data_IF_994340008797
#
_entry.id   IF_994340008797
#
_cell.length_a   1.000
_cell.length_b   1.000
_cell.length_c   1.000
_cell.angle_alpha   90.00
_cell.angle_beta   90.00
_cell.angle_gamma   90.00
#
_symmetry.space_group_name_H-M   'P 1'
#
loop_
_entity.id
_entity.type
_entity.pdbx_description
1 polymer ?
#
# COMPACT_ATOMS: atom_id res chain seq x y z
N UNK A 1 -40.23 -2.74 18.40
CA UNK A 1 -39.79 -2.00 20.07
C UNK A 1 -38.40 -2.52 19.82
N UNK A 2 -37.37 -1.34 19.85
CA UNK A 2 -36.13 -1.59 20.45
C UNK A 2 -34.91 -2.58 20.61
N UNK A 3 -34.18 -1.64 19.55
CA UNK A 3 -32.81 -2.22 19.72
C UNK A 3 -31.70 -2.49 21.17
N UNK A 4 -30.70 -3.24 20.96
CA UNK A 4 -29.01 -3.19 21.87
C UNK A 4 -27.96 -4.07 21.32
N UNK A 5 -27.62 -3.60 20.70
CA UNK A 5 -25.98 -3.76 20.43
C UNK A 5 -24.96 -3.69 21.83
N UNK A 6 -24.39 -4.72 21.74
CA UNK A 6 -23.43 -4.82 22.55
C UNK A 6 -22.39 -5.40 21.94
N UNK A 7 -21.52 -4.25 21.63
CA UNK A 7 -19.76 -4.07 21.08
C UNK A 7 -19.18 -4.30 22.40
N UNK A 8 -18.60 -5.32 22.75
CA UNK A 8 -17.56 -4.80 23.61
C UNK A 8 -16.31 -4.50 23.12
N UNK A 9 -15.49 -3.60 23.57
CA UNK A 9 -14.17 -2.84 23.43
C UNK A 9 -13.19 -3.46 24.75
N UNK A 10 -12.28 -4.29 24.22
CA UNK A 10 -11.14 -4.27 25.74
C UNK A 10 -10.41 -3.61 25.17
N UNK A 11 -9.88 -2.54 26.30
CA UNK A 11 -8.79 -1.91 26.84
C UNK A 11 -8.23 -2.57 27.67
N UNK A 12 -6.99 -3.20 27.26
CA UNK A 12 -5.92 -4.05 28.15
C UNK A 12 -5.39 -2.95 28.38
N UNK A 13 -5.36 -2.63 29.69
CA UNK A 13 -4.39 -1.62 31.08
C UNK A 13 -3.58 -2.59 31.04
N UNK A 14 -2.29 -2.49 31.36
CA UNK A 14 -0.79 -3.27 32.16
C UNK A 14 -0.63 -2.27 33.44
N UNK A 15 -1.07 -3.18 34.54
CA UNK A 15 -0.42 -2.52 35.71
C UNK A 15 0.86 -2.81 35.84
N UNK A 16 1.94 -1.93 36.21
CA UNK A 16 3.29 -2.24 36.94
C UNK A 16 3.06 -2.92 38.39
N UNK A 17 3.62 -4.04 38.12
CA UNK A 17 3.48 -4.69 39.47
C UNK A 17 5.31 -4.21 40.44
N UNK A 18 5.28 -4.18 41.30
CA UNK A 18 6.59 -3.34 41.73
C UNK A 18 7.07 -5.06 42.14
N UNK A 19 8.51 -5.10 42.61
CA UNK A 19 9.60 -6.10 43.20
C UNK A 19 10.16 -5.46 43.38
N UNK A 20 10.75 -5.43 45.09
CA UNK A 20 11.70 -4.59 46.03
C UNK A 20 12.85 -5.72 45.96
N UNK A 21 14.34 -5.32 45.98
CA UNK A 21 15.37 -5.63 46.71
C UNK A 21 16.45 -4.70 46.62
N UNK A 22 16.73 -4.09 48.11
CA UNK A 22 18.04 -3.51 47.86
C UNK A 22 19.02 -4.14 49.01
N UNK A 23 20.56 -4.00 48.97
CA UNK A 23 21.29 -2.65 48.65
C UNK A 23 22.39 -2.73 48.18
N UNK A 24 22.71 -1.71 47.51
CA UNK A 24 24.60 -1.34 47.79
C UNK A 24 25.60 -1.90 46.97
N UNK A 25 26.26 -1.64 45.84
CA UNK A 25 27.32 -0.51 46.13
C UNK A 25 27.63 0.05 44.36
N UNK A 26 27.14 1.64 44.65
CA UNK A 26 28.20 2.41 43.27
C UNK A 26 28.74 2.16 42.53
N UNK A 27 28.30 2.63 41.45
CA UNK A 27 29.15 3.39 40.39
C UNK A 27 28.22 4.32 39.66
N UNK A 28 28.47 5.51 39.48
CA UNK A 28 28.03 6.58 38.56
C UNK A 28 27.11 6.12 37.36
N UNK A 29 25.77 6.93 36.63
CA UNK A 29 26.51 8.04 35.66
C UNK A 29 24.73 8.30 35.93
N UNK A 30 24.43 9.32 35.49
CA UNK A 30 23.26 10.08 35.32
C UNK A 30 22.05 9.52 33.98
N UNK A 31 20.92 9.92 34.86
CA UNK A 31 19.06 9.89 34.55
C UNK A 31 18.75 10.07 32.83
N UNK A 32 18.66 9.40 32.03
CA UNK A 32 17.73 9.54 30.63
C UNK A 32 16.38 9.66 30.74
N UNK A 33 16.21 9.83 30.44
CA UNK A 33 14.82 10.12 30.05
C UNK A 33 14.50 9.44 29.29
N UNK A 34 12.77 8.05 28.76
CA UNK A 34 12.74 7.78 27.61
C UNK A 34 11.57 8.74 26.75
N UNK A 35 12.88 9.38 25.81
CA UNK A 35 12.41 10.13 24.72
C UNK A 35 11.66 9.68 23.95
N UNK A 36 10.51 9.28 23.18
CA UNK A 36 10.00 9.37 22.15
C UNK A 36 10.57 9.62 21.14
N UNK A 37 11.33 8.73 20.72
CA UNK A 37 12.25 8.63 19.11
C UNK A 37 10.57 9.03 18.25
N UNK A 38 10.99 10.40 17.80
CA UNK A 38 10.89 10.47 16.42
C UNK A 38 11.83 10.24 15.40
N UNK A 39 11.19 9.25 14.85
CA UNK A 39 12.08 8.92 13.52
C UNK A 39 11.78 10.14 12.64
N UNK A 40 12.72 11.33 12.37
CA UNK A 40 12.64 11.48 11.11
C UNK A 40 13.30 11.37 10.16
N UNK A 41 11.87 11.05 9.13
CA UNK A 41 12.08 10.60 8.02
C UNK A 41 13.15 11.50 7.26
N UNK A 42 14.38 11.57 7.08
CA UNK A 42 15.29 12.24 6.51
C UNK A 42 14.33 12.45 4.83
N UNK A 43 13.32 12.86 4.53
CA UNK A 43 12.93 13.05 3.00
C UNK A 43 14.00 13.68 2.34
N UNK A 44 15.08 13.07 1.51
CA UNK A 44 15.72 13.41 0.90
C UNK A 44 15.24 14.42 0.05
N UNK A 45 15.32 15.90 -0.11
CA UNK A 45 14.89 16.80 -0.87
C UNK A 45 15.45 16.57 -2.59
N UNK A 46 14.77 15.33 -3.64
CA UNK A 46 15.37 15.35 -4.93
C UNK A 46 14.35 16.23 -5.78
N UNK A 47 15.01 18.11 -5.43
CA UNK A 47 14.88 18.86 -6.73
C UNK A 47 16.18 19.01 -6.86
N UNK A 48 16.54 18.76 -8.14
CA UNK A 48 17.20 19.24 -9.42
C UNK A 48 16.64 18.87 -10.59
N UNK A 49 15.66 18.90 -11.27
CA UNK A 49 15.26 19.02 -12.45
C UNK A 49 15.35 21.20 -12.72
N UNK A 50 16.57 21.17 -13.68
CA UNK A 50 16.09 22.53 -14.59
C UNK A 50 15.56 22.84 -15.73
N UNK A 51 15.02 24.07 -15.46
CA UNK A 51 14.52 24.64 -16.48
C UNK A 51 13.54 24.08 -17.87
N UNK A 52 12.31 24.69 -17.75
CA UNK A 52 11.10 24.97 -18.55
C UNK A 52 10.25 23.84 -19.04
N UNK A 53 9.93 23.17 -18.06
CA UNK A 53 9.03 22.26 -18.61
C UNK A 53 7.97 22.20 -16.97
N UNK A 54 6.82 22.39 -17.37
CA UNK A 54 5.29 22.48 -16.70
C UNK A 54 5.65 21.47 -15.47
N UNK A 55 5.44 21.31 -13.97
CA UNK A 55 5.90 20.56 -13.68
C UNK A 55 4.37 19.58 -13.13
N UNK A 56 4.88 18.38 -13.84
CA UNK A 56 3.51 17.70 -14.02
C UNK A 56 3.14 17.12 -12.47
N UNK A 57 2.01 17.26 -12.15
CA UNK A 57 1.47 16.91 -10.94
C UNK A 57 1.56 15.46 -10.67
N UNK A 58 2.12 14.73 -9.17
CA UNK A 58 2.28 13.41 -9.24
C UNK A 58 0.81 12.74 -9.72
N UNK A 59 0.06 13.58 -9.42
CA UNK A 59 -1.52 12.77 -9.84
C UNK A 59 -1.62 12.74 -10.94
N UNK A 60 -1.19 13.78 -12.11
CA UNK A 60 -0.89 13.49 -13.45
C UNK A 60 -0.08 12.46 -14.44
N UNK A 61 1.13 12.23 -13.62
CA UNK A 61 1.70 10.86 -13.21
C UNK A 61 1.09 9.93 -12.89
N UNK A 62 0.20 9.94 -11.96
CA UNK A 62 -0.15 8.51 -11.71
C UNK A 62 -1.96 8.60 -12.70
N UNK A 63 -1.99 9.28 -13.39
CA UNK A 63 -3.49 9.43 -14.44
C UNK A 63 -2.73 8.72 -15.33
N UNK A 64 -1.90 9.38 -16.33
CA UNK A 64 -1.17 9.15 -17.17
C UNK A 64 -0.72 7.26 -17.34
N UNK A 65 -0.10 6.72 -16.12
CA UNK A 65 0.40 5.75 -16.29
C UNK A 65 -1.18 4.51 -15.94
N UNK A 66 -1.90 4.99 -15.24
CA UNK A 66 -3.61 4.45 -15.52
C UNK A 66 -3.90 4.15 -16.81
N UNK A 67 -3.88 5.58 -17.28
CA UNK A 67 -4.38 5.77 -18.74
C UNK A 67 -3.34 4.57 -19.92
N UNK A 68 -2.32 4.26 -19.31
CA UNK A 68 -1.13 3.30 -20.01
C UNK A 68 -1.56 1.75 -19.93
N UNK A 69 -2.31 1.97 -18.88
CA UNK A 69 -2.57 0.51 -18.44
C UNK A 69 -3.63 -0.01 -19.10
N UNK A 70 -5.12 0.92 -19.03
CA UNK A 70 -6.35 0.59 -19.53
C UNK A 70 -6.37 0.74 -21.03
N UNK A 71 -5.55 1.41 -21.65
CA UNK A 71 -5.95 2.39 -22.97
C UNK A 71 -6.60 1.51 -23.69
N UNK A 72 -7.59 1.90 -24.26
CA UNK A 72 -8.85 1.26 -25.10
C UNK A 72 -9.43 -0.31 -24.92
N UNK A 73 -9.13 -0.34 -24.07
CA UNK A 73 -9.10 -1.78 -23.46
C UNK A 73 -10.78 -1.66 -22.57
N UNK A 74 -11.66 -2.83 -22.66
CA UNK A 74 -12.69 -3.08 -21.43
C UNK A 74 -12.26 -3.30 -19.90
N UNK A 75 -12.77 -2.56 -19.06
CA UNK A 75 -12.58 -2.97 -17.60
C UNK A 75 -13.02 -3.90 -17.12
N UNK A 76 -12.94 -4.97 -16.31
CA UNK A 76 -12.87 -6.63 -16.02
C UNK A 76 -13.23 -6.36 -14.61
N UNK A 77 -14.56 -7.19 -13.78
CA UNK A 77 -15.16 -6.67 -12.40
C UNK A 77 -15.04 -8.60 -11.80
N UNK A 78 -14.47 -9.55 -12.93
CA UNK A 78 -14.93 -11.08 -12.30
C UNK A 78 -13.44 -11.66 -12.55
N UNK A 79 -13.02 -11.63 -11.47
CA UNK A 79 -11.34 -12.06 -10.65
C UNK A 79 -11.56 -13.58 -11.52
N UNK A 80 -12.37 -14.36 -11.93
CA UNK A 80 -12.28 -15.48 -12.61
C UNK A 80 -11.38 -15.84 -13.70
N UNK A 81 -11.53 -14.11 -14.38
CA UNK A 81 -10.57 -14.76 -15.81
C UNK A 81 -8.93 -13.76 -15.85
N UNK A 82 -8.33 -14.17 -14.28
CA UNK A 82 -7.28 -13.94 -14.19
C UNK A 82 -6.27 -15.09 -14.74
N UNK A 83 -5.46 -14.94 -15.50
CA UNK A 83 -4.59 -15.97 -15.84
C UNK A 83 -3.68 -16.71 -15.05
N UNK A 84 -3.12 -17.82 -14.60
CA UNK A 84 -2.83 -18.74 -13.54
C UNK A 84 -0.99 -18.65 -13.82
N UNK A 85 -0.29 -17.70 -14.76
CA UNK A 85 0.79 -17.34 -15.01
C UNK A 85 0.68 -15.75 -13.90
N UNK A 86 -0.15 -14.59 -13.82
CA UNK A 86 -0.29 -13.74 -13.14
C UNK A 86 -0.59 -14.27 -11.18
N UNK A 87 -1.67 -15.32 -11.02
CA UNK A 87 -1.82 -15.85 -10.17
C UNK A 87 -0.58 -16.42 -9.40
N UNK A 88 0.20 -17.41 -9.93
CA UNK A 88 1.61 -17.82 -9.32
C UNK A 88 2.55 -16.80 -9.01
N UNK A 89 2.42 -15.67 -9.74
CA UNK A 89 3.61 -14.78 -9.77
C UNK A 89 3.24 -14.08 -8.61
N UNK A 90 1.80 -13.78 -8.15
CA UNK A 90 1.05 -13.20 -7.24
C UNK A 90 1.37 -13.59 -6.40
N UNK A 91 0.90 -15.07 -5.91
CA UNK A 91 0.78 -15.75 -4.74
C UNK A 91 2.14 -15.33 -4.00
N UNK A 92 3.56 -15.57 -5.34
CA UNK A 92 5.08 -15.56 -4.33
C UNK A 92 5.10 -14.03 -4.76
N UNK A 93 4.65 -13.34 -4.54
CA UNK A 93 4.84 -11.63 -4.70
C UNK A 93 4.50 -10.98 -3.01
N UNK A 94 3.02 -11.54 -2.98
CA UNK A 94 2.98 -11.53 -1.10
C UNK A 94 3.45 -11.99 -0.26
N UNK A 95 3.91 -13.62 -0.30
CA UNK A 95 4.26 -14.46 0.63
C UNK A 95 5.82 -14.28 0.72
N UNK A 96 6.24 -13.65 -0.26
CA UNK A 96 8.39 -13.60 -0.19
C UNK A 96 8.41 -12.35 -0.25
N UNK A 97 9.12 -11.81 0.81
CA UNK A 97 9.70 -10.26 0.94
C UNK A 97 10.83 -10.30 -0.17
N UNK A 98 11.88 -11.15 -0.13
CA UNK A 98 12.51 -11.16 -1.53
C UNK A 98 11.95 -11.22 -2.56
N UNK A 99 11.68 -12.02 -2.88
CA UNK A 99 10.87 -11.94 -4.17
C UNK A 99 10.18 -10.58 -4.61
N UNK A 100 9.05 -10.47 -3.64
CA UNK A 100 8.70 -9.25 -3.75
C UNK A 100 9.38 -7.71 -3.90
N UNK A 101 10.40 -7.81 -3.73
CA UNK A 101 11.19 -6.60 -3.82
C UNK A 101 12.55 -6.84 -4.88
N UNK A 102 12.34 -7.83 -5.52
CA UNK A 102 13.09 -7.87 -7.06
C UNK A 102 12.15 -8.03 -8.06
N UNK A 103 10.56 -7.92 -7.67
CA UNK A 103 9.98 -7.96 -8.91
C UNK A 103 9.20 -6.42 -8.54
N UNK A 104 9.56 -5.29 -7.60
CA UNK A 104 9.14 -4.10 -7.71
C UNK A 104 10.45 -3.60 -9.04
N UNK A 105 10.10 -2.78 -10.02
CA UNK A 105 10.89 -1.98 -10.93
C UNK A 105 11.00 -0.50 -10.17
N UNK A 106 11.90 -0.28 -8.70
CA UNK A 106 11.98 0.79 -8.40
C UNK A 106 12.48 1.75 -8.95
N UNK A 107 12.94 1.78 -10.45
CA UNK A 107 13.71 3.10 -11.35
C UNK A 107 12.14 3.36 -11.59
N UNK A 108 10.89 2.57 -11.86
CA UNK A 108 10.07 3.09 -12.90
C UNK A 108 8.70 2.99 -12.35
N UNK A 109 8.88 2.78 -11.08
CA UNK A 109 7.65 2.61 -10.39
C UNK A 109 7.48 3.93 -9.57
N UNK A 110 6.15 4.23 -10.33
CA UNK A 110 5.15 5.57 -9.74
C UNK A 110 4.47 5.05 -8.46
N UNK A 111 5.12 5.40 -7.40
CA UNK A 111 4.73 4.78 -6.14
C UNK A 111 4.41 5.97 -4.83
N UNK A 112 3.23 6.05 -4.43
CA UNK A 112 2.42 6.96 -3.60
C UNK A 112 2.47 6.73 -2.41
N UNK A 113 2.03 7.09 -1.73
CA UNK A 113 1.14 7.03 -0.18
C UNK A 113 0.44 8.40 -0.01
N UNK A 114 -0.80 8.43 -0.34
CA UNK A 114 -1.30 9.99 -0.19
C UNK A 114 -2.29 9.92 1.08
N UNK A 115 -1.74 11.03 1.91
CA UNK A 115 -2.53 11.02 3.24
C UNK A 115 -2.96 12.56 2.87
N UNK A 116 -3.96 12.71 3.69
CA UNK A 116 -4.89 14.00 3.70
C UNK A 116 -3.88 15.71 3.62
N UNK A 117 -2.49 15.51 4.31
CA UNK A 117 -1.93 17.08 3.71
C UNK A 117 -0.53 16.93 3.61
N UNK A 118 -0.32 15.33 3.28
CA UNK A 118 1.01 15.05 2.74
C UNK A 118 1.09 14.11 1.17
N UNK A 119 2.10 13.68 0.98
CA UNK A 119 2.40 12.84 -0.37
C UNK A 119 3.68 11.98 -0.06
N UNK A 120 3.62 11.14 0.17
CA UNK A 120 4.75 10.06 0.96
C UNK A 120 5.32 9.29 -0.63
N UNK A 121 6.19 9.55 -1.26
CA UNK A 121 6.73 9.20 -2.62
C UNK A 121 7.29 7.35 -1.98
N UNK A 122 7.25 6.50 -2.78
CA UNK A 122 7.79 4.83 -2.47
C UNK A 122 8.35 4.94 -3.48
N UNK A 123 9.98 4.32 -2.55
CA UNK A 123 11.18 3.47 -3.17
C UNK A 123 11.76 2.91 -2.35
N UNK A 124 12.63 2.30 -2.68
CA UNK A 124 13.40 1.40 -2.37
C UNK A 124 13.89 1.19 -1.17
N UNK A 125 14.11 2.73 -0.13
CA UNK A 125 14.82 2.21 1.33
C UNK A 125 13.24 2.64 1.92
N UNK A 126 11.95 2.85 1.64
CA UNK A 126 11.11 3.29 2.53
C UNK A 126 9.81 1.97 1.68
N UNK A 127 10.11 1.18 0.90
CA UNK A 127 9.31 -0.05 0.61
C UNK A 127 9.10 -0.63 2.31
N UNK A 128 7.68 -0.97 3.08
CA UNK A 128 7.43 -1.54 3.70
C UNK A 128 6.86 -3.09 2.92
N UNK A 129 7.49 -4.31 3.15
CA UNK A 129 7.00 -5.68 2.59
C UNK A 129 5.09 -5.78 2.55
N UNK A 130 4.83 -5.49 1.58
CA UNK A 130 2.68 -5.78 1.93
C UNK A 130 2.69 -6.99 1.64
N UNK A 131 2.13 -7.92 2.38
CA UNK A 131 1.50 -9.57 2.39
C UNK A 131 -0.37 -9.28 2.05
N UNK A 132 -0.71 -7.51 1.41
CA UNK A 132 -2.09 -7.58 1.49
C UNK A 132 -2.28 -8.32 0.05
N UNK A 133 -3.54 -9.35 -0.05
CA UNK A 133 -4.02 -10.13 -0.72
C UNK A 133 -5.43 -9.38 -1.34
N UNK A 134 -4.76 -8.63 -2.14
CA UNK A 134 -6.29 -7.60 -2.74
C UNK A 134 -6.88 -8.37 -3.70
N UNK A 135 -6.21 -9.56 -3.97
CA UNK A 135 -7.23 -10.34 -4.84
C UNK A 135 -8.57 -11.31 -4.15
N UNK A 136 -7.72 -11.35 -3.22
CA UNK A 136 -8.84 -12.40 -2.18
C UNK A 136 -9.78 -12.12 -1.10
N UNK A 137 -9.29 -10.02 -1.23
CA UNK A 137 -10.19 -9.28 -0.04
C UNK A 137 -11.80 -9.02 -1.32
N UNK A 138 -11.60 -9.04 -2.66
CA UNK A 138 -12.37 -9.09 -3.58
C UNK A 138 -13.23 -10.08 -4.20
N UNK A 139 -12.29 -10.81 -3.89
CA UNK A 139 -13.36 -12.55 -4.49
C UNK A 139 -14.39 -12.70 -3.21
N UNK A 140 -14.80 -12.09 -2.79
CA UNK A 140 -16.51 -12.04 -2.11
C UNK A 140 -17.43 -12.65 -2.85
N UNK A 141 -17.76 -14.03 -2.86
CA UNK A 141 -18.96 -14.30 -3.91
C UNK A 141 -19.43 -12.87 -5.09
N UNK A 142 -19.43 -13.55 -6.32
CA UNK A 142 -20.85 -12.56 -7.44
C UNK A 142 -22.07 -12.37 -6.69
N UNK A 143 -22.38 -12.38 -5.59
CA UNK A 143 -23.80 -12.92 -5.30
C UNK A 143 -23.74 -11.47 -3.91
N UNK A 144 -22.66 -10.74 -3.09
CA UNK A 144 -23.19 -9.70 -2.20
C UNK A 144 -23.16 -8.52 -3.86
N UNK A 145 -24.01 -8.00 -3.72
CA UNK A 145 -23.61 -6.65 -4.10
C UNK A 145 -22.50 -6.20 -3.37
N UNK A 146 -21.80 -5.25 -4.04
CA UNK A 146 -20.86 -4.50 -3.56
C UNK A 146 -21.06 -3.83 -1.92
N UNK A 147 -20.22 -4.19 -1.34
CA UNK A 147 -20.57 -3.99 0.21
C UNK A 147 -20.58 -2.35 0.17
N UNK A 148 -21.56 -2.07 0.34
CA UNK A 148 -22.93 -0.70 -0.03
C UNK A 148 -21.67 0.21 0.23
N UNK A 149 -21.06 0.89 -1.50
CA UNK A 149 -19.89 1.73 -1.42
C UNK A 149 -18.77 1.19 -1.91
N UNK A 150 -18.36 -0.13 -2.40
CA UNK A 150 -17.04 -0.47 -2.29
C UNK A 150 -16.93 -0.91 -4.05
N UNK A 151 -16.30 -0.51 -4.87
CA UNK A 151 -16.13 -1.11 -6.23
C UNK A 151 -14.47 -1.50 -6.82
N UNK A 152 -14.56 -2.40 -7.28
CA UNK A 152 -13.27 -2.60 -7.88
C UNK A 152 -13.02 -3.16 -9.01
N UNK A 153 -11.89 -2.71 -9.99
CA UNK A 153 -11.76 -3.27 -11.35
C UNK A 153 -10.73 -3.48 -11.50
N UNK A 154 -10.64 -4.62 -12.63
CA UNK A 154 -9.31 -4.41 -13.25
C UNK A 154 -9.27 -4.79 -14.49
N UNK A 155 -8.35 -4.79 -15.14
CA UNK A 155 -7.43 -4.26 -16.45
C UNK A 155 -6.56 -5.53 -16.59
N UNK A 156 -6.78 -6.89 -17.34
CA UNK A 156 -5.19 -7.79 -17.67
C UNK A 156 -5.12 -7.98 -19.21
N UNK A 157 -3.65 -7.96 -19.44
CA UNK A 157 -3.75 -8.69 -20.56
C UNK A 157 -2.17 -9.57 -20.64
N UNK A 158 -1.67 -10.03 -21.36
CA UNK A 158 -0.51 -10.64 -21.42
C UNK A 158 0.72 -10.32 -20.96
N UNK A 159 0.64 -8.95 -20.82
CA UNK A 159 2.26 -8.29 -20.35
C UNK A 159 1.27 -7.08 -19.12
N UNK A 160 -0.08 -6.82 -19.22
CA UNK A 160 -0.31 -5.84 -18.16
C UNK A 160 -1.07 -6.75 -17.18
N UNK A 161 -1.35 -5.86 -15.87
CA UNK A 161 -1.85 -6.12 -14.91
C UNK A 161 -2.49 -4.73 -14.14
N UNK A 162 -3.88 -4.70 -13.84
CA UNK A 162 -3.90 -3.22 -13.50
C UNK A 162 -5.57 -3.55 -12.53
N UNK A 163 -4.93 -2.92 -11.32
CA UNK A 163 -6.12 -3.17 -10.38
C UNK A 163 -6.42 -1.74 -9.71
N UNK A 164 -7.98 -1.29 -9.63
CA UNK A 164 -8.31 -0.31 -8.83
C UNK A 164 -9.34 -0.66 -7.93
N UNK A 165 -9.16 -0.02 -6.35
CA UNK A 165 -10.26 -0.24 -5.76
C UNK A 165 -10.87 1.40 -5.59
N UNK A 166 -12.21 1.86 -5.49
CA UNK A 166 -12.84 2.91 -5.08
C UNK A 166 -13.99 2.31 -4.12
N UNK A 167 -13.87 3.57 -3.01
CA UNK A 167 -15.03 4.10 -2.19
C UNK A 167 -16.05 4.85 -2.56
N UNK A 168 -17.16 4.35 -2.89
CA UNK A 168 -18.17 5.33 -3.40
C UNK A 168 -18.51 6.57 -2.00
N UNK A 169 -18.27 8.23 -2.83
CA UNK A 169 -18.48 9.37 -2.37
C UNK A 169 -16.65 9.93 -1.62
N UNK A 170 -16.25 8.87 -1.82
CA UNK A 170 -14.81 9.32 -1.46
C UNK A 170 -13.62 9.29 -2.74
N UNK A 171 -13.60 7.99 -3.35
CA UNK A 171 -12.90 7.68 -4.61
C UNK A 171 -12.15 6.73 -4.74
N UNK A 172 -11.00 7.17 -4.98
CA UNK A 172 -9.33 5.82 -5.12
C UNK A 172 -9.21 5.53 -4.36
N UNK A 173 -9.00 4.48 -3.57
CA UNK A 173 -8.41 4.18 -2.21
C UNK A 173 -7.16 3.21 -2.57
N UNK A 174 -7.26 2.61 -3.50
CA UNK A 174 -5.73 2.01 -4.35
C UNK A 174 -6.05 1.44 -5.46
N UNK A 175 -4.86 1.75 -6.15
CA UNK A 175 -4.52 1.30 -7.36
C UNK A 175 -3.05 0.68 -7.24
N UNK A 176 -2.99 -0.67 -7.97
CA UNK A 176 -1.47 -1.52 -8.60
C UNK A 176 -2.00 -1.79 -9.70
N UNK A 177 -0.68 -1.45 -10.31
CA UNK A 177 0.13 -1.51 -11.72
C UNK A 177 0.87 -2.87 -11.52
N UNK A 178 1.27 -3.87 -13.05
CA UNK A 178 2.11 -4.40 -12.39
C UNK A 178 2.31 -4.81 -14.57
N UNK A 179 3.67 -5.11 -14.63
CA UNK A 179 4.49 -5.12 -16.15
C UNK A 179 5.25 -6.08 -16.55
N UNK A 180 4.93 -6.77 -17.62
CA UNK A 180 5.94 -7.83 -18.15
C UNK A 180 7.17 -7.01 -18.12
N UNK A 181 8.38 -6.84 -18.08
CA UNK A 181 9.70 -6.46 -18.67
C UNK A 181 10.69 -7.55 -18.74
N UNK A 182 10.72 -7.94 -19.87
CA UNK A 182 12.14 -9.31 -20.01
C UNK A 182 10.97 -10.27 -19.44
N UNK A 183 9.73 -10.58 -19.98
CA UNK A 183 9.26 -11.69 -19.54
C UNK A 183 8.87 -12.16 -17.86
N UNK A 184 9.47 -10.59 -17.08
CA UNK A 184 9.25 -11.28 -15.94
C UNK A 184 8.08 -9.95 -15.45
N UNK A 185 7.15 -10.12 -14.49
CA UNK A 185 6.28 -9.76 -14.21
C UNK A 185 6.58 -8.19 -12.74
N UNK A 186 6.47 -7.06 -13.33
CA UNK A 186 7.29 -5.92 -12.64
C UNK A 186 6.65 -5.06 -11.93
N UNK A 187 5.87 -4.57 -10.38
CA UNK A 187 5.11 -3.76 -10.11
C UNK A 187 5.67 -2.37 -10.56
N UNK A 188 4.53 -1.19 -11.00
CA UNK A 188 5.26 0.25 -11.76
C UNK A 188 4.34 1.15 -11.23
N UNK A 189 3.57 0.86 -10.65
CA UNK A 189 2.12 1.62 -9.75
C UNK A 189 2.05 0.77 -9.16
N UNK A 190 2.30 1.68 -7.58
CA UNK A 190 1.82 1.47 -6.22
C UNK A 190 0.89 2.86 -6.33
N UNK A 191 -0.82 3.01 -5.40
CA UNK A 191 -1.10 3.86 -5.29
C UNK A 191 -1.93 3.97 -3.81
N UNK A 192 -1.89 4.27 -2.60
CA UNK A 192 -2.55 4.32 -1.56
C UNK A 192 -3.11 5.61 -1.20
N UNK A 193 -4.33 5.59 -1.10
CA UNK A 193 -4.75 6.76 -0.32
C UNK A 193 -5.37 6.56 0.46
N UNK A 194 -5.25 7.24 1.91
CA UNK A 194 -5.88 6.80 3.40
C UNK A 194 -5.99 8.70 3.91
N UNK A 195 -6.48 9.61 2.96
CA UNK A 195 -7.63 10.49 3.05
C UNK A 195 -8.99 9.87 2.28
#
# INVERSE_FOLDING_TARGET
MTRITLVILSFLTFSCGNYSNEPSSLEKTESENPQKSQIEIYAENSTEVNDTKEIKSIWDTISMKVDWFIKNKSINRDLKNIPNDFLNFYNQFISDSSYQKEHIDFKNLIGVYGECETTIYINKRNWIISNWNFLDFFNVDNNTDSIDGWDNRYYFDNKKFYYQFDLKEIGTIYQVGFEKISDKWKMTLYFVNNC
#
